data_IF_542371845351
#
_entry.id   IF_542371845351
#
_cell.length_a   1.000
_cell.length_b   1.000
_cell.length_c   1.000
_cell.angle_alpha   90.00
_cell.angle_beta   90.00
_cell.angle_gamma   90.00
#
_symmetry.space_group_name_H-M   'P 1'
#
loop_
_entity.id
_entity.type
_entity.pdbx_description
1 polymer ?
#
# COMPACT_ATOMS: atom_id res chain seq x y z
N UNK A 1 -29.28 9.90 -5.55
CA UNK A 1 -29.75 10.84 -6.25
C UNK A 1 -29.90 10.92 -7.63
N UNK A 2 -31.18 10.92 -8.32
CA UNK A 2 -31.31 10.94 -9.51
C UNK A 2 -30.50 11.16 -11.05
N UNK A 3 -29.81 12.30 -10.68
CA UNK A 3 -29.03 12.97 -11.72
C UNK A 3 -27.66 12.24 -12.02
N UNK A 4 -27.21 11.58 -10.62
CA UNK A 4 -25.73 11.14 -10.34
C UNK A 4 -25.99 9.43 -11.01
N UNK A 5 -27.55 8.98 -11.21
CA UNK A 5 -27.45 7.64 -11.29
C UNK A 5 -27.87 7.68 -13.10
N UNK A 6 -27.93 8.27 -13.49
CA UNK A 6 -28.53 8.37 -14.97
C UNK A 6 -27.07 8.94 -16.31
N UNK A 7 -26.14 8.37 -15.69
CA UNK A 7 -24.86 9.32 -16.63
C UNK A 7 -23.81 9.82 -15.94
N UNK A 8 -24.07 10.84 -14.99
CA UNK A 8 -23.00 11.80 -14.16
C UNK A 8 -22.33 10.71 -14.07
N UNK A 9 -22.17 9.85 -13.51
CA UNK A 9 -21.26 8.95 -12.87
C UNK A 9 -20.14 8.34 -14.19
N UNK A 10 -21.19 8.00 -15.36
CA UNK A 10 -20.72 7.39 -16.98
C UNK A 10 -19.41 8.84 -17.00
N UNK A 11 -19.73 10.00 -16.69
CA UNK A 11 -18.95 11.42 -16.79
C UNK A 11 -17.83 11.63 -16.31
N UNK A 12 -17.69 10.40 -14.37
CA UNK A 12 -16.96 11.02 -13.87
C UNK A 12 -16.17 9.51 -13.36
N UNK A 13 -14.62 9.23 -14.33
CA UNK A 13 -14.25 8.17 -14.40
C UNK A 13 -13.24 8.34 -13.18
N UNK A 14 -12.68 9.01 -12.85
CA UNK A 14 -12.04 9.73 -11.70
C UNK A 14 -12.43 9.38 -10.48
N UNK A 15 -14.04 9.13 -10.40
CA UNK A 15 -14.52 7.84 -8.95
C UNK A 15 -14.47 6.72 -9.28
N UNK A 16 -13.81 6.18 -10.23
CA UNK A 16 -13.99 4.77 -9.89
C UNK A 16 -12.55 3.97 -9.76
N UNK A 17 -11.55 4.57 -8.94
CA UNK A 17 -10.36 4.06 -8.71
C UNK A 17 -10.45 2.75 -7.44
N UNK A 18 -10.10 2.17 -7.37
CA UNK A 18 -9.99 0.94 -6.24
C UNK A 18 -8.61 0.07 -6.05
N UNK A 19 -8.33 -0.23 -5.00
CA UNK A 19 -6.61 -0.87 -4.82
C UNK A 19 -7.70 -2.42 -6.11
N UNK A 20 -6.77 -2.55 -6.42
CA UNK A 20 -6.77 -4.05 -6.89
C UNK A 20 -7.45 -4.99 -6.04
N UNK A 21 -7.10 -5.23 -4.77
CA UNK A 21 -7.99 -6.40 -4.02
C UNK A 21 -9.21 -6.01 -4.04
N UNK A 22 -9.39 -4.76 -4.03
CA UNK A 22 -10.86 -4.29 -3.66
C UNK A 22 -11.88 -4.24 -4.92
N UNK A 23 -11.10 -4.06 -6.26
CA UNK A 23 -11.65 -4.47 -7.71
C UNK A 23 -11.44 -5.84 -8.26
N UNK A 24 -11.11 -6.74 -7.55
CA UNK A 24 -10.75 -8.07 -7.63
C UNK A 24 -11.89 -8.68 -6.67
N UNK A 25 -12.11 -8.33 -6.03
CA UNK A 25 -13.69 -9.12 -4.71
C UNK A 25 -14.30 -8.50 -5.33
N UNK A 26 -14.49 -7.15 -5.43
CA UNK A 26 -15.86 -6.79 -6.43
C UNK A 26 -16.22 -7.53 -7.81
N UNK A 27 -15.60 -7.67 -8.39
CA UNK A 27 -15.78 -8.33 -9.66
C UNK A 27 -16.21 -9.67 -9.35
N UNK A 28 -15.63 -10.78 -8.98
CA UNK A 28 -15.44 -11.98 -8.11
C UNK A 28 -16.60 -11.97 -7.31
N UNK A 29 -17.44 -11.15 -6.44
CA UNK A 29 -18.82 -10.87 -5.84
C UNK A 29 -20.30 -10.87 -6.62
N UNK A 30 -19.56 -9.72 -7.78
CA UNK A 30 -21.11 -9.62 -8.60
C UNK A 30 -21.03 -10.76 -9.98
N UNK A 31 -19.55 -11.30 -10.20
CA UNK A 31 -20.12 -12.68 -11.06
C UNK A 31 -20.55 -14.06 -10.38
N UNK A 32 -20.29 -13.98 -9.28
CA UNK A 32 -21.10 -14.99 -8.88
C UNK A 32 -22.15 -14.54 -8.26
N UNK A 33 -22.83 -13.66 -8.02
CA UNK A 33 -24.44 -13.17 -8.10
C UNK A 33 -25.10 -13.49 -9.45
N UNK A 34 -24.32 -13.00 -10.63
CA UNK A 34 -24.96 -12.97 -11.66
C UNK A 34 -24.85 -14.16 -12.27
N UNK A 35 -24.35 -14.99 -11.88
CA UNK A 35 -24.40 -16.52 -11.99
C UNK A 35 -25.73 -17.52 -11.40
N UNK A 36 -25.37 -16.66 -10.16
CA UNK A 36 -26.64 -17.11 -9.40
C UNK A 36 -27.83 -16.90 -10.02
N UNK A 37 -28.28 -15.60 -10.64
CA UNK A 37 -29.10 -15.08 -10.67
C UNK A 37 -29.13 -14.55 -12.29
N UNK A 38 -29.21 -15.10 -12.99
CA UNK A 38 -28.91 -14.94 -14.53
C UNK A 38 -30.81 -14.22 -15.14
N UNK A 39 -31.60 -14.15 -14.01
CA UNK A 39 -32.30 -13.07 -14.80
C UNK A 39 -32.56 -11.63 -13.98
N UNK A 40 -31.64 -11.95 -13.05
CA UNK A 40 -31.98 -10.19 -12.06
C UNK A 40 -31.16 -9.39 -13.42
N UNK A 41 -31.03 -8.04 -12.76
CA UNK A 41 -29.88 -6.93 -13.49
C UNK A 41 -29.11 -6.66 -12.85
N UNK A 42 -28.16 -6.09 -13.54
CA UNK A 42 -26.78 -5.89 -13.50
C UNK A 42 -26.82 -5.49 -12.08
N UNK A 43 -25.78 -5.48 -11.65
CA UNK A 43 -25.38 -4.71 -10.13
C UNK A 43 -24.56 -3.37 -10.45
N UNK A 44 -25.49 -2.45 -10.31
CA UNK A 44 -24.78 -1.12 -9.91
C UNK A 44 -23.87 -0.66 -8.89
N UNK A 45 -22.93 0.01 -9.60
CA UNK A 45 -21.55 -0.20 -8.93
C UNK A 45 -21.48 1.67 -8.71
N UNK A 46 -21.42 2.02 -7.78
CA UNK A 46 -21.21 3.71 -7.10
C UNK A 46 -19.68 4.32 -6.96
N UNK A 47 -19.71 5.28 -6.42
CA UNK A 47 -18.51 5.37 -5.79
C UNK A 47 -17.55 4.82 -5.14
N UNK A 48 -16.53 4.38 -5.91
CA UNK A 48 -15.00 3.94 -5.07
C UNK A 48 -14.23 4.98 -4.89
N UNK A 49 -13.20 5.34 -5.17
CA UNK A 49 -12.16 6.24 -4.80
C UNK A 49 -11.28 7.52 -6.18
N UNK A 50 -10.60 8.28 -6.08
CA UNK A 50 -9.96 9.37 -6.91
C UNK A 50 -9.09 8.40 -7.36
N UNK A 51 -8.52 8.46 -8.33
CA UNK A 51 -6.60 8.67 -8.63
C UNK A 51 -5.87 8.96 -7.73
N UNK A 52 -4.99 8.48 -7.28
CA UNK A 52 -3.83 7.80 -6.22
C UNK A 52 -4.62 8.32 -4.85
N UNK A 53 -5.87 8.37 -4.68
CA UNK A 53 -6.79 8.32 -3.04
C UNK A 53 -6.71 10.11 -2.86
N UNK A 54 -7.29 9.93 -1.62
CA UNK A 54 -7.16 11.96 -0.72
C UNK A 54 -8.73 11.86 -0.61
N UNK A 55 -8.94 12.59 -0.20
CA UNK A 55 -10.12 13.45 0.44
C UNK A 55 -10.75 13.97 -0.89
N UNK A 56 -12.05 13.71 -0.70
CA UNK A 56 -13.17 13.54 -1.76
C UNK A 56 -13.98 15.21 -0.64
N UNK A 57 -12.83 16.37 -1.71
CA UNK A 57 -13.11 17.68 -1.18
C UNK A 57 -14.38 18.25 -2.24
N UNK A 58 -14.34 19.29 -2.24
CA UNK A 58 -15.38 19.91 -2.92
C UNK A 58 -15.30 20.56 -4.29
N UNK A 59 -13.97 19.86 -4.71
CA UNK A 59 -13.03 19.62 -6.16
C UNK A 59 -13.44 18.58 -6.97
N UNK A 60 -13.83 17.72 -6.04
CA UNK A 60 -14.36 16.64 -6.47
C UNK A 60 -15.74 16.30 -6.52
N UNK A 61 -15.89 17.02 -6.14
CA UNK A 61 -18.32 17.42 -6.00
C UNK A 61 -18.55 16.22 -4.99
N UNK A 62 -17.92 16.34 -3.81
CA UNK A 62 -17.94 15.97 -2.78
C UNK A 62 -18.92 16.93 -1.42
N UNK A 63 -19.49 16.05 -1.14
CA UNK A 63 -19.70 16.66 0.18
C UNK A 63 -19.56 15.17 0.92
N UNK A 64 -18.41 15.61 1.48
CA UNK A 64 -18.37 14.40 3.00
C UNK A 64 -18.25 12.74 2.61
N UNK A 65 -17.83 12.46 1.73
CA UNK A 65 -17.12 10.85 1.74
C UNK A 65 -16.09 11.08 2.46
N UNK A 66 -16.92 10.53 4.64
CA UNK A 66 -15.36 10.51 5.39
C UNK A 66 -14.58 9.57 4.71
N UNK A 67 -15.19 8.35 3.78
CA UNK A 67 -14.40 6.99 3.34
C UNK A 67 -14.09 7.25 2.16
N UNK A 68 -13.51 6.21 1.23
CA UNK A 68 -13.08 6.02 -0.43
C UNK A 68 -12.25 6.74 -0.98
N UNK A 69 -11.00 7.10 0.24
CA UNK A 69 -9.81 8.25 0.34
C UNK A 69 -8.76 7.03 0.23
N UNK A 70 -8.75 5.91 -0.20
CA UNK A 70 -8.09 4.92 -0.02
C UNK A 70 -7.99 3.52 -1.01
N UNK A 71 -8.54 3.77 -1.44
CA UNK A 71 -9.12 2.20 -2.33
C UNK A 71 -9.98 1.16 -1.79
N UNK A 72 -10.43 1.16 -0.75
CA UNK A 72 -10.72 0.30 -0.17
C UNK A 72 -12.78 0.42 0.67
N UNK A 73 -12.82 1.17 0.02
CA UNK A 73 -14.12 1.47 -0.13
C UNK A 73 -14.87 1.49 -1.12
N UNK A 74 -16.34 1.09 -1.37
CA UNK A 74 -17.53 0.69 -2.63
C UNK A 74 -18.66 1.16 -2.29
N UNK A 75 -19.53 1.79 -3.25
CA UNK A 75 -20.85 1.66 -3.19
C UNK A 75 -20.93 0.87 -3.92
N UNK A 76 -23.06 0.18 -3.66
CA UNK A 76 -23.25 -0.97 -4.43
C UNK A 76 -24.67 -0.75 -4.59
N UNK A 77 -25.54 -0.31 -5.19
CA UNK A 77 -26.52 0.07 -5.47
C UNK A 77 -27.28 -1.22 -5.45
N UNK A 78 -28.69 -1.23 -4.51
CA UNK A 78 -29.23 -2.27 -4.25
C UNK A 78 -30.38 -2.41 -5.49
N UNK A 79 -30.31 -4.32 -5.54
CA UNK A 79 -31.42 -4.62 -6.96
C UNK A 79 -32.66 -4.23 -7.05
N UNK A 80 -33.37 -3.40 -7.65
CA UNK A 80 -34.76 -3.38 -7.75
C UNK A 80 -35.78 -4.44 -7.62
N UNK A 81 -37.31 -4.70 -7.19
CA UNK A 81 -38.04 -5.38 -7.80
C UNK A 81 -38.85 -5.20 -9.08
N UNK A 82 -38.53 -4.15 -9.42
CA UNK A 82 -38.83 -4.12 -11.16
C UNK A 82 -37.89 -4.16 -11.82
N UNK A 83 -36.91 -4.79 -11.79
CA UNK A 83 -35.36 -4.88 -12.76
C UNK A 83 -35.02 -3.99 -13.07
N UNK A 84 -35.38 -2.93 -12.87
CA UNK A 84 -34.17 -1.62 -13.72
C UNK A 84 -32.96 -1.39 -13.37
N UNK A 85 -31.81 -1.50 -13.83
CA UNK A 85 -30.76 -1.01 -13.77
C UNK A 85 -30.41 0.58 -13.60
N UNK A 86 -31.02 0.71 -12.39
CA UNK A 86 -30.99 2.06 -11.70
C UNK A 86 -30.74 1.88 -10.27
N UNK A 87 -30.34 2.87 -9.61
CA UNK A 87 -30.12 2.58 -8.00
C UNK A 87 -32.11 2.98 -7.10
N UNK A 88 -32.25 2.49 -6.29
CA UNK A 88 -33.54 2.53 -6.01
C UNK A 88 -34.07 4.19 -5.63
N UNK A 89 -35.13 5.01 -5.76
CA UNK A 89 -35.05 6.27 -5.34
C UNK A 89 -35.81 6.10 -3.94
N UNK A 90 -36.04 5.33 -3.40
CA UNK A 90 -36.79 4.71 -2.01
C UNK A 90 -37.00 3.55 -1.94
N UNK A 91 -37.02 3.11 -0.34
CA UNK A 91 -36.71 2.00 0.29
C UNK A 91 -37.25 0.66 -0.08
N UNK A 92 -38.79 1.02 -0.61
CA UNK A 92 -39.85 0.10 -1.15
C UNK A 92 -39.66 -0.61 -2.13
N UNK A 93 -39.33 0.53 -3.13
CA UNK A 93 -38.40 -0.30 -4.60
C UNK A 93 -37.55 -1.32 -4.79
N UNK A 94 -36.39 -1.22 -3.17
CA UNK A 94 -35.19 -2.06 -3.05
C UNK A 94 -36.21 -4.01 -3.18
N UNK A 95 -35.37 -4.66 -3.83
CA UNK A 95 -35.27 -6.09 -3.65
C UNK A 95 -34.65 -6.73 -2.55
N UNK A 96 -35.25 -6.85 -1.18
CA UNK A 96 -34.54 -7.16 -0.03
C UNK A 96 -33.99 -8.42 -0.48
N UNK A 97 -34.56 -9.12 -1.32
CA UNK A 97 -34.26 -10.69 -1.09
C UNK A 97 -32.85 -10.82 -1.77
N UNK A 98 -32.45 -10.11 -2.91
CA UNK A 98 -31.50 -9.43 -3.78
C UNK A 98 -30.44 -9.10 -2.84
N UNK A 99 -30.71 -7.43 -2.96
CA UNK A 99 -29.85 -6.77 -1.62
C UNK A 99 -29.28 -7.38 -0.47
N UNK A 100 -30.49 -8.49 -0.09
CA UNK A 100 -29.69 -9.13 1.28
C UNK A 100 -28.70 -10.51 0.73
N UNK A 101 -28.62 -11.00 -0.29
CA UNK A 101 -27.41 -12.09 -0.76
C UNK A 101 -26.59 -10.95 -1.37
N UNK A 102 -26.48 -10.25 -1.77
CA UNK A 102 -25.31 -9.52 -2.28
C UNK A 102 -24.30 -9.30 -1.01
N UNK A 103 -25.15 -8.33 0.42
CA UNK A 103 -24.90 -7.91 1.95
C UNK A 103 -24.30 -9.45 1.52
N UNK A 104 -24.14 -10.87 2.15
CA UNK A 104 -23.97 -11.90 2.37
C UNK A 104 -22.68 -12.59 1.59
N UNK A 105 -22.88 -12.13 0.31
CA UNK A 105 -21.66 -12.61 -0.59
C UNK A 105 -20.60 -11.75 -0.19
N UNK A 106 -20.64 -10.13 -0.28
CA UNK A 106 -19.83 -9.30 0.42
C UNK A 106 -18.95 -10.03 1.66
N UNK A 107 -19.81 -10.47 2.37
CA UNK A 107 -19.73 -10.56 4.03
C UNK A 107 -18.15 -12.11 3.79
N UNK A 108 -18.82 -12.84 3.33
CA UNK A 108 -18.23 -13.93 2.87
C UNK A 108 -17.22 -13.92 1.85
N UNK A 109 -16.68 -12.52 1.17
CA UNK A 109 -15.53 -12.52 0.55
C UNK A 109 -15.00 -11.75 1.39
N UNK A 110 -14.98 -11.52 2.72
CA UNK A 110 -14.07 -11.08 3.42
C UNK A 110 -14.33 -9.21 3.55
N UNK A 111 -15.93 -8.63 3.75
CA UNK A 111 -15.68 -7.57 3.65
C UNK A 111 -15.40 -6.77 5.58
N UNK A 112 -14.98 -6.13 6.00
CA UNK A 112 -14.64 -6.10 7.64
C UNK A 112 -16.05 -5.00 7.56
N UNK A 113 -16.38 -4.52 6.58
CA UNK A 113 -17.64 -3.64 7.10
C UNK A 113 -19.03 -3.08 5.94
N UNK A 114 -20.05 -3.64 6.09
CA UNK A 114 -20.65 -2.79 5.18
C UNK A 114 -21.73 -2.22 5.75
N UNK A 115 -22.06 -0.61 5.48
CA UNK A 115 -23.56 0.26 5.86
C UNK A 115 -24.41 -0.08 5.12
N UNK A 116 -25.60 -0.01 5.70
CA UNK A 116 -27.00 -0.32 4.80
C UNK A 116 -27.96 0.97 5.46
N UNK A 117 -29.23 1.06 4.54
CA UNK A 117 -29.96 1.85 5.22
C UNK A 117 -30.53 1.03 6.16
N UNK A 118 -31.13 1.93 7.13
CA UNK A 118 -32.01 1.73 8.08
C UNK A 118 -33.37 1.40 7.67
N UNK A 119 -33.90 2.02 6.43
CA UNK A 119 -35.25 1.51 6.12
C UNK A 119 -35.24 0.61 5.29
N UNK A 120 -33.97 -0.29 4.50
CA UNK A 120 -34.28 -1.46 3.68
C UNK A 120 -33.83 -3.00 4.60
N UNK A 121 -34.23 -3.00 5.85
CA UNK A 121 -34.07 -3.89 6.72
C UNK A 121 -32.85 -4.95 6.28
N UNK A 122 -31.89 -4.71 5.80
CA UNK A 122 -30.96 -5.91 5.69
C UNK A 122 -29.94 -6.09 6.89
N UNK A 123 -29.77 -7.62 7.03
CA UNK A 123 -28.80 -7.77 8.10
C UNK A 123 -27.64 -8.57 8.11
N UNK A 124 -26.88 -9.13 8.73
CA UNK A 124 -25.81 -9.62 8.98
C UNK A 124 -24.66 -9.74 10.15
N UNK A 125 -23.58 -10.02 10.33
CA UNK A 125 -22.76 -10.44 11.65
C UNK A 125 -23.05 -8.96 12.14
N UNK A 126 -23.20 -8.36 13.59
CA UNK A 126 -23.53 -7.13 13.89
C UNK A 126 -22.08 -6.29 13.77
N UNK A 127 -20.84 -6.90 13.78
CA UNK A 127 -19.74 -6.04 13.67
C UNK A 127 -19.39 -5.74 12.25
N UNK A 128 -19.94 -5.96 11.50
CA UNK A 128 -19.85 -5.98 9.89
C UNK A 128 -20.75 -5.44 9.33
N UNK A 129 -21.96 -5.36 9.59
CA UNK A 129 -23.18 -5.07 9.12
C UNK A 129 -23.75 -4.12 10.11
N UNK A 130 -23.67 -2.56 9.66
CA UNK A 130 -24.71 -1.57 10.39
C UNK A 130 -25.23 -0.80 10.00
N UNK A 131 -26.57 -0.19 10.08
CA UNK A 131 -27.42 0.38 9.92
C UNK A 131 -26.98 2.34 9.93
N UNK A 132 -26.97 2.65 8.81
CA UNK A 132 -26.07 4.06 8.57
C UNK A 132 -27.63 4.98 8.11
N UNK A 133 -27.31 6.02 8.13
CA UNK A 133 -28.76 7.12 7.45
C UNK A 133 -27.55 7.38 6.24
N UNK A 134 -28.56 7.59 5.17
CA UNK A 134 -27.91 7.82 3.39
C UNK A 134 -27.93 6.47 2.96
N UNK A 135 -28.16 5.10 3.68
CA UNK A 135 -27.82 4.13 2.80
C UNK A 135 -28.99 3.30 2.19
N UNK A 136 -30.27 3.97 2.31
CA UNK A 136 -31.25 3.66 1.78
C UNK A 136 -31.46 2.90 0.03
N UNK A 137 -30.47 3.40 -0.49
CA UNK A 137 -30.41 3.13 -2.05
C UNK A 137 -29.14 2.49 -2.46
N UNK A 138 -28.30 2.33 -1.64
CA UNK A 138 -26.94 1.45 -1.88
C UNK A 138 -26.34 0.96 -0.38
N UNK A 139 -25.06 -0.48 -0.88
CA UNK A 139 -24.99 -0.55 0.51
C UNK A 139 -23.69 -0.10 0.34
N UNK A 140 -22.88 0.65 1.56
CA UNK A 140 -21.35 0.86 1.41
C UNK A 140 -20.68 -0.04 1.88
N UNK A 141 -19.53 -1.17 1.36
CA UNK A 141 -18.81 -2.13 1.75
C UNK A 141 -17.09 -1.36 1.60
N UNK A 142 -16.41 -1.82 2.89
CA UNK A 142 -15.10 -1.92 3.33
C UNK A 142 -14.44 -2.82 2.99
N UNK A 143 -13.32 -3.20 2.54
CA UNK A 143 -12.33 -4.22 3.06
C UNK A 143 -11.24 -3.50 3.31
N UNK A 144 -10.76 -4.42 4.45
CA UNK A 144 -9.65 -4.41 5.33
C UNK A 144 -8.68 -4.38 4.90
N UNK A 145 -7.79 -3.21 5.48
CA UNK A 145 -6.10 -3.35 4.70
C UNK A 145 -5.82 -4.64 4.76
N UNK A 146 -4.41 -5.08 3.80
CA UNK A 146 -3.68 -6.36 3.72
C UNK A 146 -3.45 -6.41 5.17
N UNK A 147 -3.05 -7.46 6.05
CA UNK A 147 -2.39 -7.68 6.98
C UNK A 147 -0.82 -7.03 6.51
N UNK A 148 0.13 -6.77 7.59
CA UNK A 148 1.10 -6.35 7.76
C UNK A 148 1.91 -8.08 7.85
N UNK A 149 2.59 -8.07 6.71
CA UNK A 149 3.45 -9.43 6.67
C UNK A 149 5.17 -9.35 6.93
N UNK A 150 5.12 -10.00 7.95
CA UNK A 150 6.83 -9.79 8.38
C UNK A 150 7.66 -11.19 7.87
N UNK A 151 8.37 -10.55 6.91
CA UNK A 151 9.49 -11.97 6.44
C UNK A 151 11.01 -11.88 6.70
N UNK A 152 11.55 -12.35 6.95
CA UNK A 152 12.89 -12.41 7.09
C UNK A 152 13.65 -12.88 5.87
N UNK A 153 14.17 -11.68 5.37
CA UNK A 153 15.35 -12.03 4.15
C UNK A 153 16.33 -12.52 4.46
N UNK A 154 17.01 -11.89 4.96
CA UNK A 154 18.43 -12.48 5.71
C UNK A 154 18.80 -12.35 6.86
N UNK A 155 19.96 -12.52 7.12
CA UNK A 155 21.14 -12.45 8.13
C UNK A 155 21.83 -11.46 8.57
N UNK A 156 22.52 -10.55 9.19
CA UNK A 156 23.79 -10.09 9.25
C UNK A 156 24.82 -10.96 9.48
N UNK A 157 25.58 -10.47 9.39
CA UNK A 157 27.58 -10.85 10.00
C UNK A 157 27.11 -11.28 11.03
N UNK A 158 26.75 -10.27 12.11
CA UNK A 158 26.49 -10.66 13.35
C UNK A 158 24.96 -11.80 13.52
N UNK A 159 24.40 -12.67 12.61
CA UNK A 159 23.53 -13.05 12.39
C UNK A 159 21.92 -12.87 13.02
N UNK A 160 21.78 -11.07 13.37
CA UNK A 160 20.76 -10.75 13.26
C UNK A 160 19.79 -10.68 12.53
N UNK A 161 18.80 -10.69 12.37
CA UNK A 161 17.85 -11.28 11.50
C UNK A 161 17.26 -9.28 10.38
N UNK A 162 17.45 -9.63 9.46
CA UNK A 162 17.30 -8.60 8.47
C UNK A 162 15.43 -8.66 7.89
N UNK A 163 14.77 -8.17 8.36
CA UNK A 163 13.37 -7.89 7.91
C UNK A 163 12.66 -7.59 6.75
N UNK A 164 11.69 -8.03 5.89
CA UNK A 164 11.19 -7.10 5.51
C UNK A 164 9.64 -6.81 5.72
N UNK A 165 8.90 -5.62 6.01
CA UNK A 165 7.70 -5.93 5.82
C UNK A 165 7.16 -5.53 4.66
N UNK A 166 5.54 -6.20 4.60
CA UNK A 166 4.95 -6.44 3.11
C UNK A 166 3.21 -5.44 2.99
N UNK A 167 3.00 -4.57 2.74
CA UNK A 167 1.85 -3.47 2.84
C UNK A 167 1.52 -3.58 1.86
N UNK A 168 -0.19 -3.11 1.94
CA UNK A 168 -0.66 -2.64 0.39
C UNK A 168 -1.51 -3.60 -0.07
N UNK A 169 -1.35 -3.49 -1.01
CA UNK A 169 -2.23 -4.86 -2.11
C UNK A 169 -1.15 -5.67 -2.57
N UNK A 170 -1.73 -6.68 -1.34
CA UNK A 170 -0.04 -8.08 -1.55
C UNK A 170 -0.55 -9.04 -3.17
N UNK A 171 -1.19 -8.64 -3.79
CA UNK A 171 -1.98 -8.98 -5.01
C UNK A 171 -1.48 -8.24 -6.18
N UNK A 172 -1.26 -6.81 -5.68
CA UNK A 172 -0.91 -6.45 -7.24
C UNK A 172 -0.04 -6.83 -7.71
N UNK A 173 -0.31 -6.40 -9.31
CA UNK A 173 1.19 -6.93 -10.03
C UNK A 173 2.15 -5.66 -9.88
N UNK A 174 1.56 -4.75 -9.71
CA UNK A 174 2.76 -3.03 -9.63
C UNK A 174 3.07 -3.57 -8.07
N UNK A 175 4.49 -3.57 -8.30
CA UNK A 175 5.29 -4.22 -6.94
C UNK A 175 5.94 -2.71 -6.18
N UNK A 176 6.63 -2.38 -5.24
CA UNK A 176 7.55 -0.84 -5.05
C UNK A 176 8.76 -1.76 -3.81
N UNK A 177 9.77 -1.15 -3.51
CA UNK A 177 10.67 -1.50 -2.84
C UNK A 177 11.08 -0.65 -2.38
N UNK A 178 11.04 -0.45 -0.49
CA UNK A 178 11.87 0.92 0.13
C UNK A 178 12.92 0.32 0.78
N UNK A 179 13.75 0.53 1.30
CA UNK A 179 15.02 0.23 1.83
C UNK A 179 15.58 1.56 2.57
N UNK A 180 15.44 1.09 3.96
CA UNK A 180 16.20 1.93 5.02
C UNK A 180 17.16 1.50 5.54
N UNK A 181 18.05 2.75 6.16
CA UNK A 181 19.53 1.74 6.50
C UNK A 181 20.32 1.35 6.22
N UNK A 182 20.47 1.40 5.28
CA UNK A 182 22.05 0.74 4.54
C UNK A 182 23.13 1.09 5.06
N UNK A 183 23.52 2.08 5.51
CA UNK A 183 24.66 2.86 6.33
C UNK A 183 24.28 2.98 7.82
N UNK A 184 24.67 2.21 8.69
CA UNK A 184 24.00 1.97 10.51
C UNK A 184 23.93 3.39 11.09
N UNK A 185 24.28 4.45 10.85
CA UNK A 185 25.02 5.92 11.44
C UNK A 185 23.63 6.87 10.59
N UNK A 186 23.10 6.27 9.64
CA UNK A 186 21.96 7.46 8.69
C UNK A 186 21.05 6.89 8.48
N UNK A 187 20.34 6.10 9.74
CA UNK A 187 19.11 5.37 10.00
C UNK A 187 17.31 6.31 10.17
N UNK A 188 17.49 7.55 10.24
CA UNK A 188 16.53 8.51 10.08
C UNK A 188 15.49 7.84 9.11
N UNK A 189 15.80 7.67 8.36
CA UNK A 189 14.85 7.00 7.24
C UNK A 189 13.80 5.68 7.71
N UNK A 190 14.57 5.04 8.64
CA UNK A 190 13.90 3.96 9.44
C UNK A 190 12.61 4.24 10.11
N UNK A 191 12.23 5.36 10.16
CA UNK A 191 10.61 6.43 10.59
C UNK A 191 9.78 6.41 9.46
N UNK A 192 10.09 6.75 8.31
CA UNK A 192 9.51 7.17 6.84
C UNK A 192 9.00 5.49 6.67
N UNK A 193 10.22 4.46 6.81
CA UNK A 193 9.90 3.17 6.50
C UNK A 193 8.92 2.25 7.25
N UNK A 194 8.87 2.56 8.47
CA UNK A 194 8.16 2.34 9.23
C UNK A 194 7.03 2.77 9.15
N UNK A 195 6.07 4.00 9.00
CA UNK A 195 5.19 4.37 8.23
C UNK A 195 4.69 3.95 7.11
N UNK A 196 5.06 3.81 6.13
CA UNK A 196 5.44 3.27 5.00
C UNK A 196 4.71 1.51 5.09
N UNK A 197 5.25 1.09 5.71
CA UNK A 197 5.28 -0.55 6.49
C UNK A 197 3.68 -0.71 7.10
N UNK A 198 2.57 0.31 7.67
CA UNK A 198 1.86 -0.01 7.72
C UNK A 198 0.53 1.17 6.96
N UNK A 199 1.01 1.53 5.85
CA UNK A 199 0.18 2.28 4.72
C UNK A 199 -0.27 0.94 4.57
N UNK A 200 -1.29 1.42 3.19
CA UNK A 200 -1.75 0.52 2.72
C UNK A 200 -2.09 1.12 1.10
N UNK A 201 -0.80 1.16 0.28
CA UNK A 201 -1.23 1.60 -1.04
C UNK A 201 -1.59 0.53 -1.84
N UNK A 202 -2.18 0.67 -3.34
CA UNK A 202 -2.45 0.31 -4.36
C UNK A 202 -1.98 -0.50 -4.95
N UNK A 203 -0.27 -0.85 -4.07
CA UNK A 203 0.81 -1.41 -5.00
C UNK A 203 1.72 -2.61 -3.65
N UNK A 204 1.98 -3.49 -4.34
CA UNK A 204 2.69 -4.49 -3.08
C UNK A 204 3.53 -3.99 -2.74
N UNK A 205 3.79 -3.32 -1.77
CA UNK A 205 4.74 -2.71 -1.07
C UNK A 205 5.72 -3.48 -0.16
N UNK A 206 6.84 -3.60 -0.18
CA UNK A 206 8.09 -4.68 0.57
C UNK A 206 8.90 -3.23 0.79
N UNK A 207 9.14 -3.50 2.37
CA UNK A 207 9.64 -2.33 3.35
C UNK A 207 10.86 -2.82 3.96
N UNK A 208 12.00 -2.86 4.25
CA UNK A 208 13.52 -3.41 4.52
C UNK A 208 13.54 -2.28 5.31
N UNK A 209 13.05 -1.70 6.46
CA UNK A 209 13.37 -0.60 7.23
C UNK A 209 14.68 -0.03 8.08
N UNK A 210 15.51 -1.37 8.15
CA UNK A 210 16.78 -1.95 8.32
C UNK A 210 17.95 -2.54 8.21
N UNK A 211 18.68 -2.47 6.88
CA UNK A 211 19.19 -3.21 6.21
C UNK A 211 20.16 -3.94 6.82
N UNK A 212 21.00 -2.56 7.84
CA UNK A 212 22.56 -3.15 8.29
C UNK A 212 22.36 -2.99 9.78
N UNK A 213 21.42 -3.41 10.53
CA UNK A 213 21.34 -3.52 11.77
C UNK A 213 22.70 -3.88 12.85
N UNK A 214 23.63 -4.54 12.34
CA UNK A 214 25.17 -4.38 12.97
C UNK A 214 25.77 -3.12 13.00
N UNK A 215 25.91 -2.02 11.83
CA UNK A 215 26.12 -0.60 11.47
C UNK A 215 25.23 -0.19 12.61
N UNK A 216 24.01 -0.17 12.51
CA UNK A 216 23.41 0.53 13.75
C UNK A 216 23.59 -0.08 15.14
N UNK A 217 23.78 -0.61 15.41
CA UNK A 217 24.40 -1.33 16.74
C UNK A 217 25.49 -0.65 16.92
N UNK A 218 26.29 -0.38 16.36
CA UNK A 218 27.61 -0.16 16.74
C UNK A 218 27.74 1.72 16.15
N UNK A 219 26.70 2.01 15.81
CA UNK A 219 26.34 3.76 15.17
C UNK A 219 28.25 3.63 14.25
N UNK A 220 27.79 3.31 12.85
CA UNK A 220 29.20 3.15 11.98
C UNK A 220 28.39 3.20 10.56
N UNK A 221 28.71 3.40 10.07
CA UNK A 221 28.40 3.65 8.45
C UNK A 221 28.24 2.13 8.14
N UNK A 222 29.57 1.65 7.93
CA UNK A 222 30.09 0.29 7.76
C UNK A 222 29.18 -1.20 8.43
N UNK A 223 28.88 -2.36 7.99
CA UNK A 223 28.82 -3.02 8.42
C UNK A 223 29.30 -3.58 9.80
N UNK A 224 29.37 -5.05 10.12
CA UNK A 224 30.08 -6.02 11.02
C UNK A 224 31.43 -6.28 10.81
N UNK A 225 31.29 -6.37 9.21
CA UNK A 225 33.04 -6.60 8.63
C UNK A 225 33.68 -5.07 8.18
N UNK A 226 33.65 -4.29 8.55
CA UNK A 226 33.41 -2.79 7.78
C UNK A 226 33.49 -2.56 6.53
N UNK A 227 32.62 -3.20 5.93
CA UNK A 227 32.13 -2.99 4.34
C UNK A 227 31.10 -1.75 4.15
N UNK A 228 31.78 -0.99 3.17
CA UNK A 228 30.12 -0.26 2.77
C UNK A 228 29.40 -0.93 2.27
N UNK A 229 28.22 -1.05 2.33
CA UNK A 229 26.96 -1.67 1.69
C UNK A 229 26.46 -1.01 0.83
N UNK A 230 26.55 0.07 0.39
CA UNK A 230 26.33 0.48 -0.56
C UNK A 230 27.39 0.44 -2.06
N UNK A 231 28.78 -0.07 -1.55
CA UNK A 231 29.60 -0.15 -2.28
C UNK A 231 29.69 -1.44 -2.63
N UNK A 232 29.34 -2.17 -2.04
CA UNK A 232 29.55 -4.11 -2.24
C UNK A 232 28.42 -4.32 -3.36
N UNK A 233 27.21 -3.75 -3.72
CA UNK A 233 26.32 -4.43 -4.68
C UNK A 233 27.16 -4.73 -6.03
N UNK A 234 26.65 -5.84 -6.23
CA UNK A 234 27.12 -6.31 -7.83
C UNK A 234 26.66 -5.01 -8.93
N UNK A 235 27.69 -4.48 -9.48
CA UNK A 235 27.46 -3.77 -10.65
C UNK A 235 28.73 -3.53 -11.18
N UNK A 236 28.64 -3.02 -12.16
CA UNK A 236 30.14 -3.23 -13.86
C UNK A 236 30.75 -1.73 -13.32
N UNK A 237 30.48 -1.13 -12.68
CA UNK A 237 31.40 -0.33 -11.41
C UNK A 237 31.79 -0.68 -10.57
N UNK A 238 31.85 -1.50 -10.25
CA UNK A 238 31.94 -1.96 -8.99
C UNK A 238 33.86 -2.37 -8.94
N UNK A 239 35.18 -1.69 -7.50
CA UNK A 239 36.03 -1.85 -7.76
C UNK A 239 36.18 -2.47 -6.51
N UNK A 240 37.73 -3.32 -6.02
CA UNK A 240 38.22 -3.32 -4.63
C UNK A 240 38.64 -1.88 -4.53
N UNK A 241 38.26 -2.05 -2.82
CA UNK A 241 39.40 -1.14 -2.05
C UNK A 241 39.31 0.24 -2.25
N UNK A 242 37.78 0.60 -3.03
CA UNK A 242 37.63 2.10 -3.25
C UNK A 242 38.08 2.94 -1.89
N UNK A 243 39.33 3.92 -2.18
CA UNK A 243 39.15 4.77 -1.01
C UNK A 243 38.70 5.91 -1.49
N UNK A 244 37.22 6.76 -0.54
CA UNK A 244 36.42 7.75 -0.94
C UNK A 244 37.67 8.72 -0.25
N UNK A 245 37.60 9.64 -1.01
CA UNK A 245 38.10 10.95 -0.62
C UNK A 245 36.91 12.30 -0.38
N UNK A 246 35.76 12.87 0.37
CA UNK A 246 35.56 13.29 0.42
C UNK A 246 35.44 14.90 0.27
N UNK A 247 35.28 16.02 -0.98
CA UNK A 247 35.53 17.20 -1.67
C UNK A 247 36.03 17.90 -0.28
N UNK A 248 36.36 18.50 0.09
CA UNK A 248 36.36 20.00 0.94
C UNK A 248 34.98 20.70 1.02
N UNK A 249 34.13 21.17 1.58
CA UNK A 249 33.72 21.95 1.68
C UNK A 249 32.08 21.41 2.45
N UNK A 250 32.00 20.09 2.33
CA UNK A 250 30.91 19.44 2.57
C UNK A 250 30.85 18.67 4.28
N UNK A 251 29.88 19.80 4.74
CA UNK A 251 29.02 19.85 6.06
C UNK A 251 30.09 19.43 7.12
N UNK A 252 30.12 20.29 8.54
CA UNK A 252 30.59 20.30 9.57
C UNK A 252 30.94 19.06 10.64
N UNK A 253 30.02 17.82 10.17
CA UNK A 253 29.66 16.57 10.79
C UNK A 253 30.77 15.64 9.96
N UNK A 254 30.72 16.47 8.64
CA UNK A 254 31.19 15.25 7.96
C UNK A 254 33.16 15.85 7.69
N UNK A 255 33.39 17.32 8.08
CA UNK A 255 34.52 17.76 8.22
C UNK A 255 35.75 16.59 9.75
N UNK A 256 34.64 16.26 10.66
CA UNK A 256 35.56 14.91 11.98
C UNK A 256 35.88 14.08 10.93
N UNK A 257 34.96 13.65 10.02
CA UNK A 257 35.27 12.07 9.02
C UNK A 257 36.19 12.61 7.79
N UNK A 258 36.03 13.58 7.09
CA UNK A 258 36.93 13.95 6.12
C UNK A 258 38.49 14.34 6.45
N UNK A 259 38.91 14.60 7.56
CA UNK A 259 40.73 14.55 8.14
C UNK A 259 40.70 12.76 8.74
N UNK A 260 40.02 11.93 8.47
CA UNK A 260 40.28 10.77 8.23
C UNK A 260 40.23 9.82 7.22
N UNK A 261 41.21 9.38 6.44
CA UNK A 261 40.56 8.72 5.10
C UNK A 261 40.20 7.56 5.66
N UNK A 262 38.67 7.83 5.36
CA UNK A 262 37.80 6.59 6.02
C UNK A 262 38.23 5.71 4.42
N UNK A 263 39.12 4.75 4.81
CA UNK A 263 38.74 3.71 4.10
C UNK A 263 37.51 2.17 4.35
N UNK A 264 36.99 2.44 3.54
CA UNK A 264 35.51 2.09 3.21
C UNK A 264 35.77 0.71 2.31
N UNK A 265 35.64 -0.14 3.59
CA UNK A 265 36.13 -1.79 2.24
C UNK A 265 34.69 -1.62 1.49
N UNK A 266 34.97 -2.20 0.10
CA UNK A 266 34.00 -2.43 -0.55
C UNK A 266 33.87 -4.14 -0.71
N UNK A 267 34.13 -4.60 0.48
CA UNK A 267 33.86 -6.31 0.87
C UNK A 267 35.20 -7.05 -0.12
N UNK A 268 35.57 -8.29 -0.04
CA UNK A 268 36.32 -9.15 -0.94
C UNK A 268 36.00 -9.46 -2.50
N UNK A 269 34.78 -9.20 -2.41
CA UNK A 269 33.56 -8.88 -4.21
C UNK A 269 32.53 -8.45 -4.11
N UNK A 270 32.40 -8.37 -5.19
CA UNK A 270 31.10 -7.42 -5.08
C UNK A 270 29.82 -8.86 -4.89
N UNK A 271 28.75 -7.87 -3.95
CA UNK A 271 28.25 -9.22 -3.06
C UNK A 271 29.02 -9.72 -2.15
N UNK A 272 29.76 -9.52 -1.90
CA UNK A 272 30.38 -10.55 -0.80
C UNK A 272 29.46 -10.73 0.83
N UNK A 273 28.97 -9.45 1.10
CA UNK A 273 28.25 -9.32 2.40
C UNK A 273 26.94 -10.09 2.56
N UNK A 274 26.55 -10.18 3.45
CA UNK A 274 25.10 -11.51 3.94
C UNK A 274 23.85 -10.46 3.47
N UNK A 275 24.44 -8.80 4.22
CA UNK A 275 23.26 -8.30 3.62
C UNK A 275 22.57 -7.62 2.83
N UNK A 276 24.03 -7.60 1.61
CA UNK A 276 23.77 -7.57 0.24
C UNK A 276 23.06 -8.50 -0.64
N UNK A 277 23.84 -9.44 -0.09
CA UNK A 277 22.94 -10.78 -1.21
C UNK A 277 21.25 -10.79 -0.28
N UNK A 278 20.71 -10.70 0.76
CA UNK A 278 19.58 -10.37 0.84
C UNK A 278 18.95 -9.78 0.65
N UNK A 279 19.56 -8.36 0.03
CA UNK A 279 18.43 -7.55 -0.79
C UNK A 279 18.10 -7.94 -1.80
N UNK A 280 19.96 -8.01 -2.84
CA UNK A 280 20.08 -8.31 -4.08
C UNK A 280 18.97 -9.50 -4.33
N UNK A 281 19.00 -10.71 -3.66
CA UNK A 281 18.07 -11.98 -3.72
C UNK A 281 16.40 -11.83 -3.61
N UNK A 282 16.53 -10.56 -3.07
CA UNK A 282 14.84 -9.88 -2.72
C UNK A 282 14.27 -8.98 -3.92
N UNK A 283 15.37 -8.11 -4.91
CA UNK A 283 15.21 -7.51 -5.49
C UNK A 283 14.81 -8.31 -6.92
N UNK A 284 15.63 -9.38 -7.27
CA UNK A 284 15.56 -10.33 -8.11
C UNK A 284 14.44 -11.53 -7.89
N UNK A 285 13.99 -11.64 -7.01
CA UNK A 285 12.56 -11.62 -7.17
C UNK A 285 11.04 -11.61 -7.09
N UNK A 286 11.26 -9.77 -6.76
CA UNK A 286 10.10 -8.95 -6.52
C UNK A 286 10.26 -8.39 -7.93
N UNK A 287 11.16 -8.08 -8.88
CA UNK A 287 11.52 -7.03 -9.88
C UNK A 287 10.78 -5.92 -9.98
N UNK A 288 11.02 -5.72 -8.82
CA UNK A 288 10.14 -4.14 -8.77
C UNK A 288 10.43 -2.96 -9.80
N UNK A 289 9.69 -2.38 -10.20
CA UNK A 289 9.38 -1.39 -11.20
C UNK A 289 10.18 -0.05 -10.22
N UNK A 290 10.27 0.04 -8.89
CA UNK A 290 10.73 0.90 -7.98
C UNK A 290 11.19 0.46 -6.66
N UNK A 291 12.32 1.15 -6.56
CA UNK A 291 13.08 0.77 -5.95
C UNK A 291 13.43 2.22 -5.13
N UNK A 292 13.37 2.73 -3.70
CA UNK A 292 13.70 3.95 -3.08
C UNK A 292 14.44 3.47 -1.99
N UNK A 293 15.71 4.06 -1.59
CA UNK A 293 16.48 3.95 -0.82
C UNK A 293 16.40 5.28 0.31
N UNK A 294 15.35 5.29 1.28
CA UNK A 294 15.43 6.25 2.08
C UNK A 294 16.41 6.41 3.61
N UNK A 295 16.93 7.59 2.63
CA UNK A 295 18.48 8.14 3.57
C UNK A 295 17.73 9.48 4.18
N UNK A 296 18.88 9.34 5.44
CA UNK A 296 18.64 11.03 5.96
C UNK A 296 18.70 12.14 4.78
N UNK A 297 17.51 12.78 4.98
CA UNK A 297 17.57 14.45 4.40
C UNK A 297 19.30 14.80 4.94
N UNK A 298 19.92 15.54 4.26
CA UNK A 298 20.57 16.71 4.59
C UNK A 298 20.37 17.25 5.59
N UNK A 299 21.23 17.89 6.63
CA UNK A 299 20.58 18.91 7.87
C UNK A 299 19.96 19.57 6.65
N UNK A 300 19.19 20.64 7.71
CA UNK A 300 19.04 22.05 7.27
C UNK A 300 19.82 23.38 7.51
N UNK A 301 20.12 23.43 5.85
CA UNK A 301 21.43 24.66 5.82
C UNK A 301 22.57 23.71 4.51
N UNK A 302 22.08 22.67 4.17
CA UNK A 302 23.10 22.07 3.09
C UNK A 302 22.37 22.15 1.83
N UNK A 303 22.74 23.16 1.45
CA UNK A 303 22.42 23.44 -0.44
C UNK A 303 23.05 22.14 -1.06
N UNK A 304 22.51 21.56 -1.71
CA UNK A 304 23.05 20.52 -2.81
C UNK A 304 24.43 21.13 -4.03
#
# INVERSE_FOLDING_TARGET
>A
RPEQRQGVELRRPWRRWGSDRLVRMLLRVIDEYAAAHPEASRVGVGDLSRPHGGVFDERFGGRGHASHQNGLDVDVYYPRLDGQELGPARPAQVDRVLAQELVTRFVQAGAVKIFVGPRVDLRGPKRKVERLIYHDDHMHVRIGADPQRRVRIGRTVRRRPIMAARAGDIGSESKALVVGCIHGNECAGTAVARILARSSPSVDLWVVSNLNPDGFALDRRQNARGVDLNRNFPSSTWKPDATFTFPPGIDLELRVVANRTNRSSTGTHAGSEPETQALTALIDRLEPPLVVDAKTPPAPGARA
#
